data_IF_072806461126
#
_entry.id   IF_072806461126
#
_cell.length_a   1.000
_cell.length_b   1.000
_cell.length_c   1.000
_cell.angle_alpha   90.00
_cell.angle_beta   90.00
_cell.angle_gamma   90.00
#
_symmetry.space_group_name_H-M   'P 1'
#
loop_
_entity.id
_entity.type
_entity.pdbx_description
1 polymer ?
#
# COMPACT_ATOMS: atom_id res chain seq x y z
N UNK A 1 2.95 6.58 -2.27
CA UNK A 1 4.35 7.25 -1.53
C UNK A 1 4.63 5.83 -0.46
N UNK A 2 5.88 5.18 -0.24
CA UNK A 2 6.40 4.31 0.61
C UNK A 2 7.00 4.78 1.95
N UNK A 3 6.96 4.60 2.86
CA UNK A 3 7.25 5.21 3.98
C UNK A 3 6.70 5.10 4.99
N UNK A 4 7.31 5.66 6.61
CA UNK A 4 6.72 5.84 7.58
C UNK A 4 5.18 6.87 7.56
N UNK A 5 4.93 7.11 8.57
CA UNK A 5 4.03 8.43 8.81
C UNK A 5 4.37 9.49 8.86
N UNK A 6 5.89 9.39 9.66
CA UNK A 6 6.12 10.46 9.87
C UNK A 6 6.94 11.10 8.85
N UNK A 7 7.69 9.83 7.84
CA UNK A 7 8.02 10.94 6.42
C UNK A 7 6.93 11.39 5.55
N UNK A 8 5.86 10.82 5.84
CA UNK A 8 4.63 11.32 5.31
C UNK A 8 4.18 12.47 5.48
N UNK A 9 4.12 12.79 6.56
CA UNK A 9 3.52 13.89 7.40
C UNK A 9 4.85 15.20 7.22
N UNK A 10 5.98 14.60 6.89
CA UNK A 10 7.40 15.96 7.06
C UNK A 10 6.61 16.02 5.29
N UNK A 11 6.71 15.33 4.39
CA UNK A 11 6.19 15.84 2.90
C UNK A 11 5.02 16.80 2.77
N UNK A 12 4.11 16.39 3.39
CA UNK A 12 2.96 17.70 3.15
C UNK A 12 2.87 18.86 4.26
N UNK A 13 3.72 18.64 4.80
CA UNK A 13 4.13 20.15 5.54
C UNK A 13 5.13 20.83 4.96
N UNK A 14 5.95 20.26 3.68
CA UNK A 14 6.40 20.74 2.72
C UNK A 14 6.24 21.11 1.49
N UNK A 15 4.72 21.30 1.83
CA UNK A 15 3.79 21.57 0.42
C UNK A 15 3.29 22.81 0.23
N UNK A 16 3.10 23.71 -0.25
CA UNK A 16 2.07 24.99 -0.63
C UNK A 16 0.66 24.56 0.36
N UNK A 17 0.71 26.09 0.98
CA UNK A 17 -0.82 25.82 2.05
C UNK A 17 -1.86 25.65 0.88
N UNK A 18 -2.16 26.07 -0.29
CA UNK A 18 -2.94 25.98 -1.30
C UNK A 18 -2.88 24.75 -2.14
N UNK A 19 -2.38 24.19 -1.96
CA UNK A 19 -2.28 22.74 -2.79
C UNK A 19 -3.15 22.10 -2.60
N UNK A 20 -3.68 21.65 -3.59
CA UNK A 20 -5.12 20.37 -3.96
C UNK A 20 -3.97 19.36 -3.73
N UNK A 21 -4.51 18.14 -2.74
CA UNK A 21 -3.54 17.38 -2.74
C UNK A 21 -4.40 16.24 -2.71
N UNK A 22 -4.79 14.86 -3.30
CA UNK A 22 -5.13 13.68 -3.23
C UNK A 22 -4.10 12.81 -2.50
N UNK A 23 -4.40 12.25 -1.39
CA UNK A 23 -3.17 11.17 -0.62
C UNK A 23 -4.23 9.95 -0.35
N UNK A 24 -3.76 8.73 -0.60
CA UNK A 24 -3.46 7.30 -0.28
C UNK A 24 -2.99 6.65 0.67
N UNK A 25 -3.54 5.80 1.29
CA UNK A 25 -2.58 5.68 2.86
C UNK A 25 -2.92 4.32 2.63
N UNK A 26 -1.52 3.12 2.60
CA UNK A 26 -2.44 2.28 2.79
C UNK A 26 -0.84 1.10 3.49
N UNK A 27 -1.67 0.34 4.33
CA UNK A 27 -1.40 0.06 6.07
C UNK A 27 -0.89 -1.62 5.67
N UNK A 28 -0.32 -2.40 6.61
CA UNK A 28 -0.20 -3.89 6.27
C UNK A 28 -1.59 -4.43 6.44
N UNK A 29 -2.44 -3.32 7.93
CA UNK A 29 -4.14 -4.54 8.03
C UNK A 29 -4.69 -3.88 6.67
N UNK A 30 -4.59 -3.28 5.80
CA UNK A 30 -5.21 -3.41 4.48
C UNK A 30 -5.11 -4.43 3.80
N UNK A 31 -3.52 -4.81 3.64
CA UNK A 31 -3.56 -5.86 2.74
C UNK A 31 -3.78 -6.67 3.64
N UNK A 32 -3.81 -7.01 5.18
CA UNK A 32 -4.54 -8.15 5.65
C UNK A 32 -6.26 -8.37 5.07
N UNK A 33 -6.51 -7.22 5.27
CA UNK A 33 -8.09 -7.13 4.79
C UNK A 33 -8.09 -7.81 3.62
N UNK A 34 -7.32 -8.15 2.78
CA UNK A 34 -7.58 -8.62 0.77
C UNK A 34 -7.07 -9.89 1.22
N UNK A 35 -5.59 -10.55 2.12
CA UNK A 35 -5.02 -11.56 2.20
C UNK A 35 -4.63 -11.59 3.88
N UNK A 36 -5.21 -12.07 4.40
CA UNK A 36 -5.06 -12.42 6.03
C UNK A 36 -4.39 -13.41 6.40
N UNK A 37 -3.41 -14.06 4.71
CA UNK A 37 -3.07 -15.66 5.10
C UNK A 37 -1.28 -15.20 4.94
N UNK A 38 -0.76 -13.89 4.57
CA UNK A 38 0.49 -13.13 4.55
C UNK A 38 1.12 -12.80 5.96
N UNK A 39 2.80 -12.87 6.06
CA UNK A 39 3.51 -12.39 7.06
C UNK A 39 3.19 -10.88 6.98
N UNK A 40 3.74 -10.21 8.33
CA UNK A 40 3.74 -8.71 8.34
C UNK A 40 5.12 -8.40 6.99
N UNK A 41 6.19 -9.04 6.84
CA UNK A 41 7.10 -8.57 5.80
C UNK A 41 6.54 -8.89 4.46
N UNK A 42 5.88 -10.01 4.32
CA UNK A 42 5.01 -10.27 2.75
C UNK A 42 4.06 -9.15 2.74
N UNK A 43 3.31 -8.96 3.80
CA UNK A 43 2.40 -7.38 3.43
C UNK A 43 2.94 -6.11 2.84
N UNK A 44 4.38 -6.05 3.89
CA UNK A 44 5.43 -5.06 3.45
C UNK A 44 5.91 -5.24 2.44
N UNK A 45 6.08 -6.03 1.39
CA UNK A 45 6.44 -6.32 -0.02
C UNK A 45 5.40 -5.92 -0.96
N UNK A 46 4.50 -6.47 -0.35
CA UNK A 46 2.82 -5.96 -1.34
C UNK A 46 3.20 -4.54 -1.31
N UNK A 47 3.19 -3.60 -0.39
CA UNK A 47 2.71 -2.16 -0.07
C UNK A 47 4.11 -1.77 -0.79
N UNK A 48 5.37 -2.00 -0.75
CA UNK A 48 6.37 -1.93 -1.58
C UNK A 48 6.61 -1.90 -3.19
N UNK A 49 5.68 -3.00 -3.74
CA UNK A 49 5.49 -3.15 -5.08
C UNK A 49 4.19 -2.55 -5.39
N UNK A 50 3.16 -2.43 -4.76
CA UNK A 50 2.27 -1.72 -5.01
C UNK A 50 2.62 0.19 -5.49
N UNK A 51 3.49 0.72 -4.78
CA UNK A 51 4.26 1.86 -4.24
C UNK A 51 5.20 2.16 -5.77
N UNK A 52 5.68 0.72 -6.21
CA UNK A 52 6.32 1.06 -7.32
C UNK A 52 5.86 0.88 -8.80
N UNK A 53 4.51 0.16 -8.86
CA UNK A 53 3.75 -0.30 -9.98
C UNK A 53 2.65 0.90 -10.43
N UNK A 54 2.20 1.35 -9.60
CA UNK A 54 1.04 1.93 -9.32
C UNK A 54 1.06 3.33 -8.87
N UNK A 55 2.41 3.68 -8.05
CA UNK A 55 1.89 5.07 -7.80
C UNK A 55 1.03 5.52 -6.44
N UNK A 56 0.04 6.89 -6.68
CA UNK A 56 -1.06 6.99 -5.92
C UNK A 56 -2.27 6.60 -6.05
N UNK A 57 -2.23 5.35 -6.91
CA UNK A 57 -3.65 5.30 -7.79
C UNK A 57 -3.78 3.59 -7.88
N UNK A 58 -5.30 3.46 -7.37
CA UNK A 58 -5.48 1.78 -7.39
C UNK A 58 -6.52 1.72 -6.13
N UNK A 59 -7.30 0.53 -5.85
CA UNK A 59 -8.45 0.04 -4.96
C UNK A 59 -7.80 -1.04 -4.80
N UNK A 60 -8.98 -1.77 -4.10
CA UNK A 60 -8.64 -3.04 -2.66
C UNK A 60 -7.84 -4.11 -3.94
N UNK A 61 -8.39 -4.16 -4.96
CA UNK A 61 -8.35 -4.78 -5.89
C UNK A 61 -7.04 -5.14 -6.50
N UNK A 62 -6.29 -3.86 -6.46
CA UNK A 62 -4.55 -3.60 -6.92
C UNK A 62 -3.70 -4.49 -5.77
N UNK A 63 -4.40 -4.33 -4.31
CA UNK A 63 -3.39 -4.79 -3.46
C UNK A 63 -3.40 -6.57 -3.77
N UNK A 64 -4.99 -7.17 -3.71
CA UNK A 64 -5.03 -8.46 -3.77
C UNK A 64 -4.43 -8.81 -5.34
N UNK A 65 -4.51 -8.38 -6.49
CA UNK A 65 -3.55 -9.07 -7.67
C UNK A 65 -1.92 -8.58 -7.16
N UNK A 66 -1.50 -7.70 -7.01
CA UNK A 66 0.19 -8.01 -6.60
C UNK A 66 0.42 -8.64 -5.61
N UNK A 67 -0.59 -9.20 -4.32
CA UNK A 67 -0.22 -10.39 -3.81
C UNK A 67 -0.23 -11.61 -4.21
N UNK A 68 -1.36 -11.73 -5.21
CA UNK A 68 -1.47 -12.81 -5.82
C UNK A 68 -0.27 -13.16 -7.18
N UNK A 69 0.24 -12.04 -7.38
CA UNK A 69 1.26 -11.96 -8.21
C UNK A 69 3.07 -12.30 -7.59
N UNK A 70 2.63 -12.11 -6.67
CA UNK A 70 3.98 -12.37 -5.73
C UNK A 70 3.78 -13.62 -4.90
N UNK A 71 2.79 -13.75 -4.29
CA UNK A 71 2.74 -15.06 -3.19
C UNK A 71 1.86 -16.28 -4.12
N UNK A 72 1.49 -16.28 -5.46
CA UNK A 72 0.39 -16.98 -5.15
C UNK A 72 -0.98 -16.55 -4.48
N UNK A 73 -2.01 -17.61 -5.29
CA UNK A 73 -3.72 -17.35 -5.32
C UNK A 73 -3.71 -17.79 -3.79
N UNK A 74 -4.46 -17.31 -2.86
CA UNK A 74 -4.96 -17.61 -1.47
C UNK A 74 -5.33 -18.95 -1.51
N UNK A 75 -5.44 -19.86 -1.23
CA UNK A 75 -5.84 -21.26 -0.73
C UNK A 75 -6.57 -20.96 0.29
N UNK A 76 -8.14 -21.61 -0.25
CA UNK A 76 -8.92 -21.27 0.77
C UNK A 76 -8.92 -22.74 1.49
N UNK A 77 -9.03 -23.21 2.55
CA UNK A 77 -9.66 -24.33 3.45
C UNK A 77 -11.14 -24.43 3.35
#
# INVERSE_FOLDING_TARGET
MYGTVADMISKLNAMPPDAKVMITVWTVNDVWEVRPDLTEEQAEDVLRVVNRRYGMVGDWGTLAEIATDLFGAMVVD
#
